data_IF_513937829022
#
_entry.id   IF_513937829022
#
_cell.length_a   1.000
_cell.length_b   1.000
_cell.length_c   1.000
_cell.angle_alpha   90.00
_cell.angle_beta   90.00
_cell.angle_gamma   90.00
#
_symmetry.space_group_name_H-M   'P 1'
#
loop_
_entity.id
_entity.type
_entity.pdbx_description
1 polymer ?
#
# COMPACT_ATOMS: atom_id res chain seq x y z
N UNK A 1 21.87 -3.08 5.74
CA UNK A 1 20.46 -2.48 5.17
C UNK A 1 19.15 -3.61 5.03
N UNK A 2 18.44 -3.62 5.92
CA UNK A 2 17.41 -4.55 5.88
C UNK A 2 16.12 -4.35 4.75
N UNK A 3 16.12 -3.27 3.85
CA UNK A 3 15.57 -3.09 2.50
C UNK A 3 14.47 -1.82 3.66
N UNK A 4 13.75 -1.56 2.59
CA UNK A 4 12.75 -0.48 2.44
C UNK A 4 11.61 -0.36 2.70
N UNK A 5 10.68 0.46 3.76
CA UNK A 5 9.60 0.38 3.92
C UNK A 5 8.29 1.41 3.36
N UNK A 6 7.37 1.80 2.54
CA UNK A 6 6.91 2.50 1.63
C UNK A 6 5.51 2.94 2.71
N UNK A 7 5.80 3.70 3.47
CA UNK A 7 4.15 4.47 4.24
C UNK A 7 3.13 5.62 3.62
N UNK A 8 2.72 4.54 2.39
CA UNK A 8 1.48 5.62 1.89
C UNK A 8 2.58 5.63 0.57
N UNK A 9 1.89 6.39 -0.65
CA UNK A 9 0.56 7.32 -0.56
C UNK A 9 -0.56 6.85 -0.91
N UNK A 10 -0.97 5.59 -0.40
CA UNK A 10 -1.77 4.79 -0.63
C UNK A 10 -3.14 4.71 0.29
N UNK A 11 -3.30 5.57 0.85
CA UNK A 11 -4.19 5.73 1.62
C UNK A 11 -5.54 6.45 1.92
N UNK A 12 -6.10 6.60 2.89
CA UNK A 12 -7.81 7.46 2.61
C UNK A 12 -7.67 8.41 3.65
N UNK A 13 -8.15 9.57 3.65
CA UNK A 13 -8.28 10.69 4.44
C UNK A 13 -8.41 10.72 5.62
N UNK A 14 -9.36 9.83 6.15
CA UNK A 14 -10.14 9.58 7.56
C UNK A 14 -9.05 9.36 9.23
N UNK A 15 -7.61 8.71 8.34
CA UNK A 15 -6.76 8.12 9.57
C UNK A 15 -5.68 8.24 9.07
N UNK A 16 -5.53 9.97 8.85
CA UNK A 16 -4.16 10.13 7.48
C UNK A 16 -2.92 10.48 8.83
N UNK A 17 -3.61 10.62 9.90
CA UNK A 17 -2.16 10.81 10.89
C UNK A 17 -1.44 12.01 10.26
N UNK A 18 -0.26 12.29 10.48
CA UNK A 18 0.71 13.30 9.96
C UNK A 18 0.90 13.63 8.42
N UNK A 19 0.31 12.30 7.56
CA UNK A 19 0.73 12.08 6.27
C UNK A 19 -0.30 13.49 5.53
N UNK A 20 0.16 14.01 4.77
CA UNK A 20 -0.72 15.79 3.73
C UNK A 20 -1.70 14.62 2.83
N UNK A 21 -3.30 14.75 2.82
CA UNK A 21 -3.93 14.13 2.08
C UNK A 21 -4.21 14.78 0.94
N UNK A 22 -3.83 15.72 0.43
CA UNK A 22 -3.66 16.09 -1.18
C UNK A 22 -2.04 15.50 -1.77
N UNK A 23 -1.40 14.90 -1.10
CA UNK A 23 -0.45 13.57 -1.43
C UNK A 23 -1.04 12.60 -2.05
N UNK A 24 -2.24 11.82 -1.21
CA UNK A 24 -2.83 10.83 -1.28
C UNK A 24 -2.75 10.32 -3.00
N UNK A 25 -2.57 9.15 -3.67
CA UNK A 25 -2.79 8.74 -5.11
C UNK A 25 -3.51 7.21 -5.08
N UNK A 26 -4.15 7.40 -6.03
CA UNK A 26 -5.07 5.97 -6.63
C UNK A 26 -3.74 4.48 -6.31
N UNK A 27 -4.22 3.46 -6.51
CA UNK A 27 -3.71 2.53 -6.81
C UNK A 27 -3.41 1.53 -7.94
N UNK A 28 -2.45 2.06 -8.53
CA UNK A 28 -2.32 1.67 -10.43
C UNK A 28 -0.57 0.40 -9.52
N UNK A 29 -0.96 -0.10 -10.13
CA UNK A 29 -0.11 -1.27 -10.39
C UNK A 29 1.26 -0.88 -11.48
N UNK A 30 1.49 -0.18 -12.16
CA UNK A 30 2.59 0.36 -13.11
C UNK A 30 3.31 1.38 -12.04
N UNK A 31 3.02 1.92 -11.19
CA UNK A 31 3.23 2.53 -10.23
C UNK A 31 3.99 2.02 -9.30
N UNK A 32 3.20 0.97 -8.56
CA UNK A 32 3.59 -0.11 -7.78
C UNK A 32 4.90 -0.77 -8.36
N UNK A 33 5.33 -1.51 -9.99
CA UNK A 33 6.32 -2.13 -10.68
C UNK A 33 7.44 -0.51 -10.54
N UNK A 34 7.33 0.19 -10.80
CA UNK A 34 8.47 1.44 -10.92
C UNK A 34 8.43 1.42 -9.89
N UNK A 35 8.14 1.23 -8.63
CA UNK A 35 8.83 1.95 -7.23
C UNK A 35 9.57 0.23 -6.72
N UNK A 36 9.06 -0.71 -6.95
CA UNK A 36 10.10 -1.98 -6.49
C UNK A 36 11.31 -2.09 -7.76
N UNK A 37 11.38 -1.29 -9.11
CA UNK A 37 11.96 -1.26 -9.53
C UNK A 37 13.80 0.12 -9.63
N UNK A 38 12.74 1.07 -9.19
CA UNK A 38 13.66 2.06 -8.36
C UNK A 38 14.42 2.00 -7.03
N UNK A 39 14.04 1.03 -6.35
CA UNK A 39 14.32 0.55 -5.33
C UNK A 39 15.10 -0.40 -5.57
N UNK A 40 15.19 -0.47 -6.23
CA UNK A 40 16.57 -2.05 -6.49
C UNK A 40 16.50 -3.12 -6.14
N UNK A 41 15.01 -3.40 -6.00
CA UNK A 41 14.42 -4.44 -4.91
C UNK A 41 14.51 -4.83 -3.79
N UNK A 42 14.90 -3.35 -2.84
CA UNK A 42 14.96 -3.03 -1.11
C UNK A 42 13.53 -2.53 -1.13
N UNK A 43 12.45 -2.55 -1.67
CA UNK A 43 11.50 -1.79 -1.49
C UNK A 43 10.58 -3.87 -0.69
N UNK A 44 10.68 -3.87 1.00
CA UNK A 44 10.02 -4.82 1.92
C UNK A 44 8.78 -5.03 1.79
N UNK A 45 7.73 -3.51 2.31
CA UNK A 45 6.93 -3.33 2.78
C UNK A 45 6.16 -2.30 2.18
N UNK A 46 5.00 -2.17 1.60
CA UNK A 46 4.04 -0.93 1.57
C UNK A 46 2.95 -0.84 2.67
N UNK A 47 2.59 -0.12 3.32
CA UNK A 47 1.44 -0.04 3.44
C UNK A 47 0.07 0.77 2.83
N UNK A 48 -0.98 0.11 2.98
CA UNK A 48 -1.89 0.62 1.70
C UNK A 48 -3.18 0.45 2.97
N UNK A 49 -4.37 1.59 2.87
CA UNK A 49 -5.61 1.18 2.76
C UNK A 49 -6.66 0.27 2.41
N UNK A 50 -7.05 -0.98 2.72
CA UNK A 50 -7.57 -2.47 2.21
C UNK A 50 -9.04 -1.55 1.44
N UNK A 51 -9.84 -0.74 2.01
CA UNK A 51 -10.83 -0.02 1.39
C UNK A 51 -10.53 0.68 0.20
N UNK A 52 -9.51 0.89 -0.53
CA UNK A 52 -9.30 1.88 -1.76
C UNK A 52 -9.71 1.08 -2.69
N UNK A 53 -10.18 1.39 -3.69
CA UNK A 53 -10.17 0.90 -5.28
C UNK A 53 -9.06 0.33 -5.51
N UNK A 54 -8.87 -0.80 -6.64
CA UNK A 54 -7.62 -1.41 -6.78
C UNK A 54 -6.93 -2.46 -5.69
N UNK A 55 -7.30 -2.30 -4.90
CA UNK A 55 -6.07 -2.38 -3.71
C UNK A 55 -6.34 -4.14 -3.02
N UNK A 56 -7.58 -5.02 -3.42
CA UNK A 56 -7.07 -6.28 -3.62
C UNK A 56 -6.05 -7.15 -4.65
N UNK A 57 -6.08 -6.17 -5.98
CA UNK A 57 -5.63 -6.10 -7.51
C UNK A 57 -3.62 -6.10 -6.98
N UNK A 58 -3.64 -4.87 -6.39
CA UNK A 58 -2.51 -4.50 -5.67
C UNK A 58 -1.88 -5.10 -4.48
N UNK A 59 -2.79 -5.66 -3.54
CA UNK A 59 -2.21 -6.81 -2.34
C UNK A 59 -1.75 -8.38 -3.28
N UNK A 60 -2.15 -8.61 -4.53
CA UNK A 60 -2.51 -9.92 -4.86
C UNK A 60 -0.92 -9.54 -5.81
N UNK A 61 -0.60 -8.23 -6.69
CA UNK A 61 0.52 -8.07 -7.36
C UNK A 61 1.70 -7.81 -6.71
N UNK A 62 1.44 -7.20 -5.16
CA UNK A 62 2.95 -6.96 -4.62
C UNK A 62 3.46 -8.09 -3.66
N UNK A 63 2.47 -8.99 -2.94
CA UNK A 63 3.02 -10.32 -2.94
C UNK A 63 3.00 -11.29 -3.95
N UNK A 64 3.08 -11.34 -4.95
CA UNK A 64 3.97 -11.98 -6.46
C UNK A 64 5.33 -11.50 -6.32
N UNK A 65 5.10 -10.07 -5.84
CA UNK A 65 6.60 -9.56 -5.87
C UNK A 65 7.70 -10.04 -5.15
N UNK A 66 7.28 -10.60 -3.97
CA UNK A 66 7.54 -10.90 -2.49
C UNK A 66 7.73 -9.40 -1.35
N UNK A 67 6.94 -8.80 -1.96
CA UNK A 67 6.56 -7.65 -0.93
C UNK A 67 5.24 -8.07 -0.52
N UNK A 68 5.76 -7.38 1.01
CA UNK A 68 4.89 -7.58 2.45
C UNK A 68 3.88 -6.35 2.19
N UNK A 69 2.84 -7.00 2.56
CA UNK A 69 1.97 -5.51 2.68
C UNK A 69 1.31 -5.64 4.38
N UNK A 70 1.20 -3.97 4.39
CA UNK A 70 0.85 -3.62 6.11
C UNK A 70 -0.41 -2.59 5.81
N UNK A 71 -1.63 -3.01 6.32
CA UNK A 71 -3.10 -2.84 6.42
C UNK A 71 -3.07 -1.33 7.32
N UNK A 72 -2.70 -0.25 7.02
CA UNK A 72 -2.57 0.71 7.61
C UNK A 72 -3.42 1.88 7.03
N UNK A 73 -3.30 3.42 7.83
CA UNK A 73 -3.97 4.59 7.64
C UNK A 73 -5.49 4.50 7.14
N UNK A 74 -6.65 3.28 7.50
CA UNK A 74 -7.66 3.19 6.64
C UNK A 74 -8.69 3.61 7.89
N UNK A 75 -10.12 3.21 7.48
CA UNK A 75 -10.90 3.30 7.75
C UNK A 75 -11.91 2.08 7.40
N UNK A 76 -11.28 0.65 7.01
CA UNK A 76 -12.06 -0.23 6.53
C UNK A 76 -13.12 -1.12 7.81
N UNK A 77 -14.09 -1.24 6.97
CA UNK A 77 -14.56 -2.26 7.89
C UNK A 77 -14.20 -3.68 8.29
N UNK A 78 -14.26 -4.10 9.30
CA UNK A 78 -13.76 -5.62 9.86
C UNK A 78 -14.07 -6.52 8.69
N UNK A 79 -15.16 -6.49 7.74
CA UNK A 79 -15.32 -7.27 6.40
C UNK A 79 -14.54 -7.25 5.51
N UNK A 80 -14.27 -5.60 5.48
CA UNK A 80 -12.90 -5.37 3.97
C UNK A 80 -11.51 -5.54 4.89
N UNK A 81 -11.28 -5.14 5.70
CA UNK A 81 -9.97 -5.97 5.93
C UNK A 81 -9.77 -7.13 6.34
N UNK A 82 -10.67 -8.48 6.67
CA UNK A 82 -10.84 -9.52 6.21
C UNK A 82 -10.87 -10.45 4.91
N UNK A 83 -11.41 -9.86 4.08
CA UNK A 83 -10.92 -9.89 2.42
C UNK A 83 -9.89 -9.50 1.83
N UNK A 84 -8.66 -8.93 2.59
CA UNK A 84 -7.78 -8.60 2.35
C UNK A 84 -6.70 -9.29 3.02
N UNK A 85 -6.74 -10.18 4.25
CA UNK A 85 -5.26 -10.56 4.62
C UNK A 85 -5.02 -12.06 3.88
#
# INVERSE_FOLDING_TARGET
MLGSYLEGPYFTPQNKGAHPPELFRELEIAELDQLIAVSQHTLRVVALAPEKEGALQAIRHLKQQNVRVMLGHSAATWQQTRARV
#
